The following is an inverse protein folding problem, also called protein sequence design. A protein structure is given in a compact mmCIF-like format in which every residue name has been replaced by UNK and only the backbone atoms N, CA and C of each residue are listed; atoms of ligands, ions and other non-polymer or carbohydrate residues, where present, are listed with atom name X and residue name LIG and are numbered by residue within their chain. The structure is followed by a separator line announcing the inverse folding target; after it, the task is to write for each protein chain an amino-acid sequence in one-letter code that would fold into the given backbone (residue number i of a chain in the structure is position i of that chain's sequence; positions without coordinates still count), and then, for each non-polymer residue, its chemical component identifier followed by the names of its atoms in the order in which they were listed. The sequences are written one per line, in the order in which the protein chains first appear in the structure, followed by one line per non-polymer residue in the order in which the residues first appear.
data_IF_327780672113
#
_entry.id   IF_327780672113
#
_cell.length_a   1.000
_cell.length_b   1.000
_cell.length_c   1.000
_cell.angle_alpha   90.00
_cell.angle_beta   90.00
_cell.angle_gamma   90.00
#
_symmetry.space_group_name_H-M   'P 1'
#
loop_
_entity.id
_entity.type
_entity.pdbx_description
1 polymer ?
#
# COMPACT_ATOMS: atom_id res chain seq x y z
N UNK A 1 9.39 49.22 25.27
CA UNK A 1 8.89 50.25 25.71
C UNK A 1 7.89 50.23 26.13
N UNK A 2 6.98 50.10 27.05
CA UNK A 2 5.83 50.23 28.16
C UNK A 2 5.29 51.51 28.12
N UNK A 3 4.06 51.41 28.14
CA UNK A 3 3.58 53.33 28.62
C UNK A 3 3.58 53.60 30.35
N UNK A 4 3.94 52.57 30.82
CA UNK A 4 3.78 52.93 32.51
C UNK A 4 5.15 53.72 32.60
N UNK A 5 6.41 53.91 31.97
CA UNK A 5 7.58 55.10 32.44
C UNK A 5 7.45 55.78 31.61
N UNK A 6 7.05 56.49 30.32
CA UNK A 6 7.26 57.68 29.50
C UNK A 6 5.80 57.89 29.01
N UNK A 7 5.15 58.95 28.44
CA UNK A 7 3.90 59.10 28.32
C UNK A 7 4.22 60.69 27.11
N UNK A 8 5.23 61.38 26.88
CA UNK A 8 5.43 62.58 26.32
C UNK A 8 6.11 62.38 24.89
N UNK A 9 6.69 61.00 24.45
CA UNK A 9 6.88 60.89 23.31
C UNK A 9 5.66 60.51 22.53
N UNK A 10 4.38 60.48 23.00
CA UNK A 10 2.82 59.89 22.45
C UNK A 10 1.93 61.28 21.85
N UNK A 11 1.84 61.68 20.64
CA UNK A 11 1.31 62.51 20.58
C UNK A 11 0.13 61.90 19.73
N UNK A 12 -1.50 62.60 20.38
CA UNK A 12 -2.61 62.30 20.47
C UNK A 12 -3.39 62.85 19.45
N UNK A 13 -3.89 62.17 18.90
CA UNK A 13 -5.26 62.73 17.88
C UNK A 13 -6.53 62.76 18.75
N UNK A 14 -7.35 62.91 17.58
CA UNK A 14 -9.00 62.84 18.18
C UNK A 14 -9.23 61.40 18.79
N UNK A 15 -9.87 61.30 19.57
CA UNK A 15 -10.62 59.84 20.53
C UNK A 15 -9.80 59.10 21.20
N UNK A 16 -8.52 59.43 21.63
CA UNK A 16 -7.42 58.77 22.68
C UNK A 16 -7.40 59.34 23.79
N UNK A 17 -7.66 58.59 24.94
CA UNK A 17 -7.37 59.09 25.93
C UNK A 17 -6.22 58.59 27.08
N UNK A 18 -5.58 59.01 28.50
CA UNK A 18 -4.69 58.24 29.10
C UNK A 18 -5.18 58.01 30.22
N UNK A 19 -5.02 57.05 30.84
CA UNK A 19 -5.38 56.82 32.26
C UNK A 19 -4.44 56.19 33.24
N UNK A 20 -3.15 57.20 33.63
CA UNK A 20 -2.15 57.21 34.29
C UNK A 20 -1.28 56.27 33.49
N UNK A 21 -1.59 54.92 33.40
CA UNK A 21 -0.58 53.66 32.84
C UNK A 21 -0.93 53.36 31.30
N UNK A 22 -2.29 53.59 31.35
CA UNK A 22 -2.66 53.21 29.67
C UNK A 22 -3.20 54.14 28.65
N UNK A 23 -2.76 53.64 27.11
CA UNK A 23 -3.87 54.14 26.49
C UNK A 23 -5.29 53.55 26.03
N UNK A 24 -6.14 53.96 25.97
CA UNK A 24 -7.66 54.39 25.49
C UNK A 24 -7.56 55.07 24.34
N UNK A 25 -8.14 53.78 23.39
CA UNK A 25 -9.10 54.52 22.18
C UNK A 25 -10.17 53.94 22.57
N UNK A 26 -11.07 55.13 22.58
CA UNK A 26 -12.88 55.38 22.45
C UNK A 26 -13.75 55.63 21.84
N UNK A 27 -12.77 56.35 20.40
CA UNK A 27 -13.89 57.12 19.45
C UNK A 27 -13.71 56.30 17.99
N UNK A 28 -14.98 56.76 17.44
CA UNK A 28 -14.95 55.53 16.06
C UNK A 28 -13.95 56.42 15.27
N UNK A 29 -13.06 57.15 15.28
CA UNK A 29 -12.01 57.53 14.37
C UNK A 29 -10.96 58.36 15.00
N UNK A 30 -9.67 58.15 15.28
CA UNK A 30 -8.64 58.54 15.95
C UNK A 30 -7.21 58.26 15.53
N UNK A 31 -6.06 58.50 16.23
CA UNK A 31 -5.22 58.31 15.62
C UNK A 31 -4.05 58.53 16.44
N UNK A 32 -2.79 57.87 17.14
CA UNK A 32 -2.25 57.83 18.26
C UNK A 32 -0.70 57.87 17.39
N UNK A 33 -0.22 58.53 17.76
CA UNK A 33 1.37 58.09 16.80
C UNK A 33 2.08 58.71 17.87
N UNK A 34 3.49 57.80 17.98
CA UNK A 34 4.73 57.76 18.69
C UNK A 34 5.28 58.67 17.55
N UNK A 35 5.63 60.31 18.70
CA UNK A 35 6.21 61.05 17.73
C UNK A 35 7.87 61.48 17.64
N UNK A 36 8.58 61.31 19.06
CA UNK A 36 10.01 60.98 19.44
C UNK A 36 10.60 59.84 19.56
N UNK A 37 11.40 59.20 18.67
CA UNK A 37 11.90 57.71 18.70
C UNK A 37 13.58 57.99 19.65
N UNK A 38 13.35 57.41 20.91
CA UNK A 38 14.19 56.69 21.06
C UNK A 38 14.87 55.42 20.40
N UNK A 39 16.06 55.33 19.72
CA UNK A 39 16.58 54.56 18.71
C UNK A 39 15.34 54.92 17.37
N UNK A 40 16.42 54.62 16.08
CA UNK A 40 16.19 54.67 14.49
C UNK A 40 15.49 53.29 14.59
N UNK A 41 14.41 53.43 13.66
CA UNK A 41 13.85 52.04 13.59
C UNK A 41 14.06 51.50 12.02
N UNK A 42 14.59 50.44 11.89
CA UNK A 42 15.45 50.20 11.08
C UNK A 42 15.15 48.63 10.24
N UNK A 43 15.35 49.08 9.08
CA UNK A 43 14.15 47.93 7.80
C UNK A 43 15.20 46.81 8.24
N UNK A 44 14.03 45.98 8.13
CA UNK A 44 14.30 44.57 8.35
C UNK A 44 14.27 44.40 9.79
N UNK A 45 14.26 44.94 10.33
CA UNK A 45 14.21 44.34 12.01
C UNK A 45 12.77 43.64 12.47
N UNK A 46 12.53 42.90 12.89
CA UNK A 46 10.67 42.53 14.00
C UNK A 46 10.65 43.53 15.21
N UNK A 47 9.56 44.13 15.35
CA UNK A 47 8.72 44.75 16.04
C UNK A 47 7.78 43.72 16.88
N UNK A 48 7.89 43.72 17.92
CA UNK A 48 6.54 42.94 18.47
C UNK A 48 5.69 43.86 19.20
N UNK A 49 4.31 44.09 19.11
CA UNK A 49 3.28 45.01 19.94
C UNK A 49 2.35 43.99 20.54
N UNK A 50 2.47 43.89 22.00
CA UNK A 50 1.49 43.31 23.10
C UNK A 50 0.12 44.80 22.71
N UNK A 51 -1.00 44.15 23.17
CA UNK A 51 -1.90 44.97 23.74
C UNK A 51 -3.51 43.91 24.39
N UNK A 52 -3.81 45.17 25.12
CA UNK A 52 -5.34 44.43 25.66
C UNK A 52 -6.23 45.15 24.69
N UNK A 53 -7.47 44.16 24.34
CA UNK A 53 -8.85 44.65 23.61
C UNK A 53 -9.80 44.00 24.31
N UNK A 54 -10.79 45.06 24.80
CA UNK A 54 -11.72 44.59 25.58
C UNK A 54 -13.01 45.85 25.13
N UNK A 55 -14.24 45.07 25.19
CA UNK A 55 -15.63 45.69 24.79
C UNK A 55 -15.30 46.21 23.59
N UNK A 56 -14.80 45.33 23.10
CA UNK A 56 -15.04 45.49 21.18
C UNK A 56 -16.66 45.39 20.62
N UNK A 57 -16.86 45.57 19.39
CA UNK A 57 -18.31 45.27 18.80
C UNK A 57 -18.19 45.52 17.66
N UNK A 58 -17.22 46.67 17.25
CA UNK A 58 -17.30 47.03 15.72
C UNK A 58 -16.19 47.60 15.26
N UNK A 59 -15.49 47.73 13.82
CA UNK A 59 -14.86 48.72 13.31
C UNK A 59 -13.03 48.13 13.32
N UNK A 60 -12.38 48.82 12.71
CA UNK A 60 -10.96 48.32 12.84
C UNK A 60 -10.28 49.14 13.84
N UNK A 61 -8.76 48.86 14.30
CA UNK A 61 -7.37 49.37 14.68
C UNK A 61 -6.29 48.61 13.25
N UNK A 62 -5.72 49.86 13.31
CA UNK A 62 -4.48 49.28 12.39
C UNK A 62 -3.27 49.69 12.93
N UNK A 63 -2.30 48.71 13.41
CA UNK A 63 -0.94 49.35 13.68
C UNK A 63 0.21 49.51 12.80
N UNK A 64 0.82 50.48 12.12
CA UNK A 64 1.76 50.84 12.00
C UNK A 64 3.53 51.24 11.84
N UNK A 65 4.31 50.74 11.67
CA UNK A 65 5.66 51.55 11.53
C UNK A 65 6.68 51.09 10.38
N UNK A 66 7.05 52.34 9.96
CA UNK A 66 7.63 52.90 8.75
C UNK A 66 6.27 52.78 7.98
N UNK A 67 6.51 51.96 7.03
CA UNK A 67 5.75 51.15 5.56
C UNK A 67 4.76 49.95 6.10
N UNK A 68 5.00 49.47 6.76
CA UNK A 68 4.41 48.35 7.37
C UNK A 68 3.30 48.38 7.87
N UNK A 69 1.97 47.66 7.87
CA UNK A 69 0.87 48.27 8.39
C UNK A 69 -0.13 46.77 8.59
N UNK A 70 -0.37 46.81 9.73
CA UNK A 70 -1.22 45.19 9.71
C UNK A 70 -2.55 45.93 10.79
N UNK A 71 -3.66 45.30 10.22
CA UNK A 71 -4.91 44.90 10.89
C UNK A 71 -4.64 44.71 12.13
N UNK A 72 -4.86 44.98 13.77
CA UNK A 72 -5.06 44.33 14.97
C UNK A 72 -5.92 43.52 14.77
N UNK A 73 -5.62 42.19 15.20
CA UNK A 73 -6.84 40.74 15.88
C UNK A 73 -8.23 41.84 16.65
N UNK A 74 -9.40 41.95 15.86
CA UNK A 74 -10.47 42.09 16.40
C UNK A 74 -11.71 41.40 17.23
N UNK A 75 -10.99 41.07 18.09
CA UNK A 75 -11.44 40.13 19.48
C UNK A 75 -11.50 40.21 20.91
N UNK A 76 -12.43 40.24 21.57
CA UNK A 76 -12.15 40.75 22.86
C UNK A 76 -11.31 39.65 23.77
N UNK A 77 -10.09 39.88 23.77
CA UNK A 77 -8.41 38.99 24.32
C UNK A 77 -7.65 40.07 25.66
N UNK A 78 -7.30 39.54 26.25
CA UNK A 78 -6.53 39.96 27.67
C UNK A 78 -5.14 40.43 27.50
N UNK A 79 -4.59 39.73 26.55
CA UNK A 79 -3.16 39.90 25.83
C UNK A 79 -3.11 39.14 24.26
N UNK A 80 -3.00 39.90 23.48
CA UNK A 80 -2.69 40.08 22.20
C UNK A 80 -1.40 40.16 21.94
N UNK A 81 -0.98 39.59 20.92
CA UNK A 81 0.60 40.10 19.92
C UNK A 81 0.77 40.11 18.76
N UNK A 82 0.91 40.86 17.90
CA UNK A 82 1.62 41.11 16.27
C UNK A 82 2.83 41.50 16.12
N UNK A 83 3.61 41.08 15.06
CA UNK A 83 4.62 41.58 14.89
C UNK A 83 4.54 42.10 13.06
N UNK A 84 5.65 42.94 13.51
CA UNK A 84 5.66 44.14 12.21
C UNK A 84 7.33 44.25 11.92
N UNK A 85 7.42 44.06 10.52
CA UNK A 85 8.59 44.30 9.87
C UNK A 85 8.97 45.38 8.93
N UNK A 86 8.88 46.47 9.46
CA UNK A 86 9.19 47.60 8.35
C UNK A 86 10.24 47.47 6.71
N UNK A 87 10.00 47.81 6.02
CA UNK A 87 11.36 47.74 4.74
C UNK A 87 11.32 49.05 4.57
N UNK A 88 10.92 50.02 5.36
CA UNK A 88 11.66 51.44 5.26
C UNK A 88 11.91 52.06 6.84
N UNK A 89 12.97 52.91 7.12
CA UNK A 89 13.37 53.14 8.46
C UNK A 89 12.25 54.57 8.60
N UNK A 90 11.24 55.19 7.27
CA UNK A 90 10.38 56.45 7.60
C UNK A 90 10.08 56.40 8.21
N UNK A 91 9.34 56.59 9.56
CA UNK A 91 8.40 57.09 9.92
C UNK A 91 7.76 56.01 11.12
N UNK A 92 7.16 57.13 12.63
CA UNK A 92 7.72 56.23 13.75
C UNK A 92 6.00 55.29 13.91
N UNK A 93 6.02 54.82 14.92
CA UNK A 93 5.00 53.85 14.92
C UNK A 93 3.38 54.76 15.60
N UNK A 94 2.38 54.12 14.30
CA UNK A 94 1.14 54.69 14.77
C UNK A 94 0.11 53.53 15.15
N UNK A 95 -1.08 53.93 15.55
CA UNK A 95 -2.18 53.32 15.80
C UNK A 95 -3.20 54.37 15.12
N UNK A 96 -4.28 54.04 14.41
CA UNK A 96 -5.19 54.00 13.70
C UNK A 96 -6.66 53.27 13.72
N UNK A 97 -7.31 54.12 14.57
CA UNK A 97 -8.97 53.93 14.39
C UNK A 97 -9.88 54.31 13.58
N UNK A 98 -10.89 53.42 12.81
CA UNK A 98 -11.68 53.23 11.65
C UNK A 98 -12.92 52.74 12.09
N UNK A 99 -14.02 53.36 12.23
CA UNK A 99 -15.52 52.74 12.92
C UNK A 99 -15.21 52.05 14.60
N UNK A 100 -14.23 52.25 14.75
CA UNK A 100 -13.73 51.09 16.45
C UNK A 100 -14.64 51.78 17.50
N UNK A 101 -15.34 50.68 18.20
CA UNK A 101 -16.19 50.86 19.21
C UNK A 101 -15.39 49.43 20.05
N UNK A 102 -15.17 49.96 21.10
CA UNK A 102 -14.49 49.52 22.25
C UNK A 102 -13.19 50.04 22.99
N UNK A 103 -12.49 49.14 23.27
CA UNK A 103 -11.22 49.89 24.04
C UNK A 103 -10.02 48.87 23.94
N UNK A 104 -8.39 49.75 23.27
CA UNK A 104 -7.42 49.38 23.43
C UNK A 104 -6.41 49.49 24.51
N UNK A 105 -5.84 48.58 25.12
CA UNK A 105 -5.11 49.13 26.36
C UNK A 105 -3.72 48.46 26.10
N UNK A 106 -2.99 48.40 27.25
CA UNK A 106 -1.74 47.83 27.78
C UNK A 106 -1.04 47.69 26.10
N UNK A 107 -1.09 48.48 25.50
CA UNK A 107 0.18 48.64 23.79
C UNK A 107 1.47 48.55 24.74
N UNK A 108 2.66 47.75 24.39
CA UNK A 108 3.54 47.43 24.34
C UNK A 108 4.47 47.40 23.00
N UNK A 109 5.52 48.10 22.84
CA UNK A 109 6.76 47.59 21.79
C UNK A 109 7.81 47.13 22.12
N UNK A 110 8.30 46.27 21.35
CA UNK A 110 10.18 45.59 21.47
C UNK A 110 9.97 45.78 20.25
N UNK A 111 11.67 45.76 19.87
CA UNK A 111 12.61 45.44 19.25
C UNK A 111 13.20 44.36 19.27
N UNK A 112 12.79 43.50 18.67
CA UNK A 112 13.43 41.94 18.08
C UNK A 112 15.28 42.24 17.64
N UNK A 113 15.77 42.41 18.44
CA UNK A 113 17.32 42.47 17.93
C UNK A 113 17.97 40.73 17.64
N UNK A 114 18.28 40.59 16.40
CA UNK A 114 17.63 39.62 15.41
C UNK A 114 16.75 38.43 15.37
N UNK A 115 16.02 39.38 14.58
CA UNK A 115 14.52 38.08 14.28
C UNK A 115 14.78 36.86 13.60
N UNK A 116 15.35 35.63 14.83
CA UNK A 116 15.08 34.43 14.30
C UNK A 116 13.72 34.30 13.49
N UNK A 117 13.12 34.26 12.54
CA UNK A 117 11.71 34.08 12.42
C UNK A 117 10.75 33.76 13.19
N UNK A 118 9.54 34.39 13.76
CA UNK A 118 8.91 34.34 14.52
C UNK A 118 7.33 33.79 13.50
N UNK A 119 6.72 32.99 14.14
CA UNK A 119 5.52 32.49 13.36
C UNK A 119 4.46 33.04 14.59
N UNK A 120 3.20 33.61 14.81
CA UNK A 120 2.50 33.78 15.66
C UNK A 120 1.41 33.54 15.23
N UNK A 121 0.75 32.72 16.39
CA UNK A 121 -0.92 32.04 16.01
C UNK A 121 -1.75 32.95 16.84
N UNK A 122 -2.98 33.71 16.73
CA UNK A 122 -4.05 34.00 17.81
C UNK A 122 -4.45 32.77 18.40
N UNK A 123 -4.43 32.33 19.86
CA UNK A 123 -5.33 32.34 20.79
C UNK A 123 -6.59 32.52 20.63
N UNK A 124 -7.63 31.92 19.92
CA UNK A 124 -9.06 31.80 20.85
C UNK A 124 -9.80 31.03 21.18
N UNK A 125 -10.72 30.64 22.38
CA UNK A 125 -11.88 29.64 22.30
C UNK A 125 -11.38 28.54 22.78
N UNK A 126 -10.26 28.35 23.46
CA UNK A 126 -11.25 26.78 24.66
C UNK A 126 -9.63 25.61 24.26
N UNK A 127 -9.10 26.06 22.79
CA UNK A 127 -7.93 25.36 22.72
C UNK A 127 -6.39 25.99 22.54
N UNK A 128 -5.97 25.82 22.95
CA UNK A 128 -4.07 26.76 23.20
C UNK A 128 -3.39 26.51 22.52
N UNK A 129 -3.73 26.94 20.76
CA UNK A 129 -2.71 26.04 19.65
C UNK A 129 -1.31 27.31 19.77
N UNK A 130 0.10 26.67 20.20
CA UNK A 130 1.63 26.95 20.31
C UNK A 130 1.76 27.16 19.20
N UNK A 131 2.30 28.17 18.60
CA UNK A 131 2.42 28.53 17.11
C UNK A 131 3.98 29.67 17.39
N UNK A 132 5.34 29.14 17.18
CA UNK A 132 6.47 29.60 16.73
C UNK A 132 7.68 28.65 16.58
N UNK A 133 7.26 28.24 15.49
CA UNK A 133 8.22 27.70 14.42
C UNK A 133 9.03 28.84 14.15
N UNK A 134 10.43 28.64 14.05
CA UNK A 134 11.87 29.53 13.15
C UNK A 134 11.66 29.33 11.95
N UNK A 135 10.94 29.58 10.76
CA UNK A 135 11.30 29.40 9.53
C UNK A 135 12.74 30.11 8.60
N UNK A 136 13.93 30.03 9.44
CA UNK A 136 14.83 29.32 8.30
C UNK A 136 15.52 28.61 7.20
N UNK A 137 15.34 28.81 5.96
CA UNK A 137 14.98 28.64 4.70
C UNK A 137 14.42 27.45 4.55
N UNK A 138 13.47 26.78 4.06
CA UNK A 138 12.98 25.83 3.46
C UNK A 138 12.46 24.64 4.77
N UNK A 139 12.52 24.87 5.83
CA UNK A 139 11.90 23.57 6.58
C UNK A 139 10.54 24.61 7.28
N UNK A 140 9.92 23.71 7.43
CA UNK A 140 7.90 23.97 7.95
C UNK A 140 7.52 23.05 8.95
N UNK A 141 7.60 23.72 10.63
CA UNK A 141 7.56 22.83 11.56
C UNK A 141 5.99 23.17 12.51
N UNK A 142 5.29 22.30 12.57
CA UNK A 142 4.24 22.79 13.22
C UNK A 142 3.81 21.59 14.57
N UNK A 143 4.73 21.52 15.59
CA UNK A 143 4.73 20.24 16.28
C UNK A 143 4.09 20.63 17.59
N UNK A 144 3.50 20.25 18.87
CA UNK A 144 3.12 20.41 20.03
C UNK A 144 4.10 19.34 20.70
N UNK A 145 5.46 19.36 21.75
CA UNK A 145 6.57 18.74 22.15
C UNK A 145 7.46 18.71 21.61
N UNK A 146 8.41 19.03 20.34
CA UNK A 146 9.65 18.50 20.11
C UNK A 146 10.21 19.68 19.43
N UNK A 147 11.32 20.77 19.70
CA UNK A 147 11.90 21.77 19.13
C UNK A 147 12.85 20.45 17.95
N UNK A 148 12.93 20.68 16.71
CA UNK A 148 13.77 20.09 15.88
C UNK A 148 14.80 20.76 15.27
N UNK A 149 16.22 19.67 16.10
CA UNK A 149 17.58 20.46 16.03
C UNK A 149 17.91 20.30 14.55
N UNK A 150 17.70 19.66 13.55
CA UNK A 150 17.87 19.58 12.36
C UNK A 150 18.83 20.39 11.40
N UNK A 151 20.18 19.99 11.01
CA UNK A 151 20.66 20.54 10.22
C UNK A 151 20.48 19.98 8.46
N UNK A 152 19.43 19.44 7.98
CA UNK A 152 18.78 19.09 7.27
C UNK A 152 17.56 20.08 6.59
N UNK A 153 17.66 20.48 5.12
CA UNK A 153 16.58 21.23 5.05
C UNK A 153 15.55 20.84 4.30
N UNK A 154 14.45 21.25 4.01
CA UNK A 154 13.15 21.04 3.46
C UNK A 154 12.31 19.85 4.16
N UNK A 155 11.89 19.86 5.26
CA UNK A 155 11.35 18.88 6.26
C UNK A 155 9.98 20.17 6.21
N UNK A 156 8.60 19.00 6.06
CA UNK A 156 7.38 19.61 6.42
C UNK A 156 7.20 18.61 7.77
N UNK A 157 6.69 19.34 9.14
CA UNK A 157 6.70 18.69 10.43
C UNK A 157 5.69 19.23 10.64
N UNK A 158 4.41 18.23 11.21
CA UNK A 158 3.12 18.58 12.03
C UNK A 158 2.85 17.70 12.84
N UNK A 159 1.88 18.05 13.88
CA UNK A 159 1.54 17.10 14.91
C UNK A 159 2.70 17.00 16.13
N UNK A 160 2.15 16.46 17.38
CA UNK A 160 2.58 16.17 18.93
C UNK A 160 3.94 15.54 18.71
N UNK A 161 5.08 15.60 18.66
CA UNK A 161 6.22 14.66 19.43
C UNK A 161 6.68 14.13 17.58
N UNK A 162 6.15 14.94 16.57
CA UNK A 162 6.77 14.48 15.25
C UNK A 162 8.17 14.99 15.10
N UNK A 163 8.68 14.13 14.49
CA UNK A 163 10.08 14.35 14.38
C UNK A 163 11.36 15.00 15.04
N UNK A 164 10.53 14.58 16.17
CA UNK A 164 11.48 15.55 17.53
C UNK A 164 12.64 14.72 17.80
N UNK A 165 13.53 13.97 16.83
CA UNK A 165 14.84 13.41 17.10
C UNK A 165 15.83 13.63 15.64
N UNK A 166 15.11 14.86 14.32
CA UNK A 166 15.69 14.91 13.65
C UNK A 166 16.88 16.06 13.55
N UNK A 167 18.06 15.56 13.37
CA UNK A 167 19.53 15.98 13.62
C UNK A 167 19.94 16.42 12.22
N UNK A 168 20.27 15.55 11.14
CA UNK A 168 20.34 15.95 9.78
C UNK A 168 19.44 15.37 9.25
N UNK A 169 18.26 14.66 8.63
CA UNK A 169 17.60 14.33 7.64
C UNK A 169 16.78 15.57 7.02
N UNK A 170 17.12 15.70 5.74
CA UNK A 170 16.14 16.40 4.53
C UNK A 170 14.78 15.61 4.09
N UNK A 171 14.10 16.60 3.03
CA UNK A 171 13.23 16.84 2.75
C UNK A 171 12.11 15.33 3.20
N UNK A 172 11.88 15.49 4.66
CA UNK A 172 10.93 14.36 5.04
C UNK A 172 9.63 15.32 5.32
N UNK A 173 8.54 14.83 5.29
CA UNK A 173 6.88 15.27 5.02
C UNK A 173 6.93 14.19 6.83
N UNK A 174 6.43 14.65 7.70
CA UNK A 174 5.95 13.83 9.03
C UNK A 174 4.87 14.70 9.24
N UNK A 175 3.57 14.18 9.32
CA UNK A 175 2.54 14.55 9.72
C UNK A 175 1.56 13.69 10.25
N UNK A 176 1.50 14.35 11.71
CA UNK A 176 0.71 13.26 12.90
C UNK A 176 1.51 13.05 14.26
N UNK A 177 0.53 12.55 15.05
CA UNK A 177 1.40 12.83 16.35
C UNK A 177 2.14 11.46 16.38
N UNK A 178 3.47 11.95 16.65
CA UNK A 178 4.46 10.71 16.72
C UNK A 178 5.36 10.37 15.34
N UNK A 179 4.45 10.79 14.22
CA UNK A 179 5.09 10.79 12.81
C UNK A 179 6.81 11.17 13.03
N UNK A 180 7.43 9.72 12.44
CA UNK A 180 9.45 9.86 12.55
C UNK A 180 9.74 10.38 14.01
N UNK A 181 9.18 10.22 14.75
CA UNK A 181 9.29 10.77 16.15
C UNK A 181 11.09 10.52 16.33
N UNK A 182 11.62 9.13 15.90
CA UNK A 182 13.08 9.09 16.18
C UNK A 182 13.72 9.25 15.25
N UNK A 183 13.26 9.38 13.88
CA UNK A 183 13.96 9.95 12.65
C UNK A 183 15.22 10.78 12.91
N UNK A 184 16.45 10.39 13.52
CA UNK A 184 17.70 11.52 13.34
C UNK A 184 17.85 11.98 11.38
N UNK A 185 18.58 11.15 10.72
CA UNK A 185 19.95 11.68 9.78
C UNK A 185 18.66 10.63 8.31
N UNK A 186 17.46 10.42 8.61
CA UNK A 186 16.74 10.16 7.43
C UNK A 186 16.19 11.07 6.30
N UNK A 187 16.34 10.71 4.89
CA UNK A 187 15.92 11.54 3.91
C UNK A 187 14.46 11.19 3.00
N UNK A 188 13.94 12.22 2.59
CA UNK A 188 13.01 11.92 1.54
C UNK A 188 11.83 10.65 2.11
N UNK A 189 11.19 10.54 3.45
CA UNK A 189 10.13 10.19 4.01
C UNK A 189 9.16 10.79 3.96
N UNK A 190 7.97 10.29 3.95
CA UNK A 190 6.71 10.97 3.76
C UNK A 190 5.30 10.22 4.63
N UNK A 191 5.48 10.36 5.91
CA UNK A 191 5.23 9.67 7.08
C UNK A 191 3.66 10.61 7.18
N UNK A 192 2.49 10.06 7.24
CA UNK A 192 0.69 10.94 7.18
C UNK A 192 0.07 9.30 8.41
N UNK A 193 -0.14 10.28 9.47
CA UNK A 193 -0.78 9.38 10.46
C UNK A 193 -0.37 9.32 11.70
N UNK A 194 -1.09 8.86 12.58
CA UNK A 194 -0.44 8.19 13.84
C UNK A 194 0.60 7.13 14.33
N UNK A 195 1.89 7.87 14.65
CA UNK A 195 2.89 6.96 14.68
C UNK A 195 3.30 6.50 13.51
N UNK A 196 3.14 6.75 12.48
CA UNK A 196 3.97 6.80 11.12
C UNK A 196 5.00 6.55 11.40
N UNK A 197 6.21 5.57 10.83
CA UNK A 197 7.71 5.77 10.99
C UNK A 197 7.98 5.85 12.14
N UNK A 198 6.75 6.01 13.66
CA UNK A 198 7.51 6.40 14.74
C UNK A 198 9.09 6.13 15.42
N UNK A 199 9.83 4.21 15.16
CA UNK A 199 10.79 4.30 15.22
C UNK A 199 12.07 4.31 13.97
N UNK A 200 11.54 4.65 13.31
CA UNK A 200 12.02 5.42 12.03
C UNK A 200 13.57 5.76 12.70
N UNK A 201 14.74 5.42 12.73
CA UNK A 201 16.04 6.51 12.92
C UNK A 201 16.95 6.82 11.77
N UNK A 202 17.11 5.91 10.48
CA UNK A 202 17.78 6.46 9.50
C UNK A 202 17.10 5.66 7.77
N UNK A 203 16.55 5.07 8.07
CA UNK A 203 15.51 4.74 6.95
C UNK A 203 15.04 5.69 6.17
N UNK A 204 15.17 5.70 4.40
CA UNK A 204 14.99 7.05 3.53
C UNK A 204 14.26 6.51 2.86
N UNK A 205 13.31 7.25 2.01
CA UNK A 205 13.08 7.69 1.05
C UNK A 205 11.45 6.55 1.05
N UNK A 206 11.07 6.50 2.26
CA UNK A 206 9.66 5.63 2.85
C UNK A 206 8.32 6.24 2.47
N UNK A 207 7.61 5.69 2.20
CA UNK A 207 5.51 6.42 2.12
C UNK A 207 5.09 5.38 3.14
N UNK A 208 4.68 6.35 4.39
CA UNK A 208 3.69 5.47 5.23
C UNK A 208 2.55 6.46 5.48
N UNK A 209 1.17 5.93 5.40
CA UNK A 209 -0.01 6.31 5.50
C UNK A 209 -0.54 5.21 6.46
N UNK A 210 -1.09 6.54 7.75
CA UNK A 210 -2.11 5.44 8.76
C UNK A 210 -1.30 5.07 9.86
N UNK A 211 -1.61 4.41 10.57
CA UNK A 211 -0.78 3.66 11.31
C UNK A 211 0.13 2.44 10.99
N UNK A 212 1.25 2.95 9.97
CA UNK A 212 2.01 2.31 9.00
C UNK A 212 3.71 2.54 9.45
N UNK A 213 4.22 1.31 9.25
CA UNK A 213 5.89 1.11 9.74
C UNK A 213 5.89 1.56 10.68
N UNK A 214 5.63 1.33 11.99
CA UNK A 214 5.59 1.87 13.48
C UNK A 214 7.02 1.41 13.91
N UNK A 215 7.25 0.28 13.81
CA UNK A 215 8.77 0.05 14.28
C UNK A 215 9.52 0.03 13.28
N UNK A 216 9.57 0.58 11.79
CA UNK A 216 10.48 0.68 11.06
C UNK A 216 11.76 1.01 11.72
N UNK A 217 13.07 0.66 11.72
CA UNK A 217 13.93 1.18 12.01
C UNK A 217 15.03 1.88 10.89
N UNK A 218 15.54 0.95 10.22
CA UNK A 218 16.56 1.06 8.94
C UNK A 218 15.74 0.67 7.53
N UNK A 219 14.84 0.16 7.73
CA UNK A 219 14.12 -0.05 6.35
C UNK A 219 13.90 0.90 5.65
N UNK A 220 14.48 0.82 4.07
CA UNK A 220 14.25 1.88 3.48
C UNK A 220 13.30 1.67 2.11
N UNK A 221 13.02 2.76 1.52
CA UNK A 221 12.16 2.38 -0.14
C UNK A 221 11.07 1.79 -0.19
N UNK A 222 10.30 1.76 1.44
CA UNK A 222 9.17 1.19 1.32
C UNK A 222 7.86 1.87 1.26
N UNK A 223 6.95 1.43 0.58
CA UNK A 223 5.25 2.00 0.61
C UNK A 223 4.46 1.61 1.19
N UNK A 224 3.76 2.13 2.48
CA UNK A 224 3.33 1.51 3.62
C UNK A 224 1.56 2.01 3.62
N UNK A 225 0.47 1.70 3.19
CA UNK A 225 -0.80 2.40 3.05
C UNK A 225 -1.76 1.73 3.95
N UNK A 226 -1.90 2.41 4.78
CA UNK A 226 -3.03 1.56 5.77
C UNK A 226 -2.82 1.21 7.05
N UNK A 227 -4.22 1.35 8.28
CA UNK A 227 -3.91 0.90 9.61
C UNK A 227 -3.07 -0.77 9.86
N UNK A 228 -1.71 0.10 10.35
CA UNK A 228 -0.95 -1.25 10.74
C UNK A 228 -0.21 -1.83 9.77
N UNK A 229 -0.10 -1.41 8.32
CA UNK A 229 0.18 -1.86 6.99
C UNK A 229 1.61 -1.58 7.67
N UNK A 230 2.55 -2.40 7.05
CA UNK A 230 4.33 -3.00 7.51
C UNK A 230 4.67 -2.77 8.79
N UNK A 231 3.53 -2.66 10.10
CA UNK A 231 4.05 -2.48 11.74
C UNK A 231 5.32 -3.02 12.21
N UNK A 232 5.68 -3.93 11.67
CA UNK A 232 6.46 -4.45 12.52
C UNK A 232 7.69 -4.72 11.88
N UNK A 233 7.73 -3.94 10.57
CA UNK A 233 8.91 -3.89 9.77
C UNK A 233 10.04 -3.42 10.88
N UNK A 234 11.10 -4.19 10.59
CA UNK A 234 12.39 -3.07 11.29
C UNK A 234 13.90 -2.56 10.41
N UNK A 235 13.91 -3.89 9.31
CA UNK A 235 14.98 -3.87 9.05
C UNK A 235 14.72 -4.07 7.03
N UNK A 236 13.48 -4.05 6.77
CA UNK A 236 13.25 -5.02 5.61
C UNK A 236 13.17 -3.24 4.48
N UNK A 237 13.19 -3.79 3.12
CA UNK A 237 13.47 -2.85 2.05
C UNK A 237 12.73 -3.00 0.78
N UNK A 238 12.57 -2.18 0.18
CA UNK A 238 11.85 -2.03 -1.07
C UNK A 238 10.27 -2.85 -0.84
N UNK A 239 9.47 -2.80 0.05
CA UNK A 239 7.95 -3.35 0.25
C UNK A 239 7.16 -2.49 0.08
N UNK A 240 6.12 -3.18 -0.77
CA UNK A 240 4.79 -2.38 -1.37
C UNK A 240 3.39 -2.89 -0.56
N UNK A 241 3.34 -2.22 0.73
CA UNK A 241 1.95 -2.68 1.50
C UNK A 241 1.06 -2.07 1.38
N UNK A 242 -0.30 -2.74 0.80
CA UNK A 242 -1.42 -1.44 0.89
C UNK A 242 -2.72 -2.47 1.13
N UNK A 243 -3.36 -1.67 1.92
CA UNK A 243 -4.81 -2.43 2.69
C UNK A 243 -4.28 -2.24 4.48
N UNK A 244 -4.80 -2.64 5.03
CA UNK A 244 -5.54 -2.79 6.94
C UNK A 244 -4.14 -4.23 6.99
N UNK A 245 -3.59 -3.98 7.81
CA UNK A 245 -2.42 -4.80 8.27
C UNK A 245 -1.87 -5.47 7.18
N UNK A 246 -1.46 -5.32 5.78
CA UNK A 246 -0.97 -5.19 5.08
C UNK A 246 0.50 -5.51 4.87
N UNK A 247 0.99 -7.21 5.18
CA UNK A 247 2.70 -7.12 5.60
C UNK A 247 2.52 -6.98 7.14
N UNK A 248 1.39 -6.75 8.03
CA UNK A 248 1.69 -6.66 9.28
C UNK A 248 3.30 -7.24 9.96
N UNK A 249 3.68 -8.24 9.94
CA UNK A 249 4.14 -8.99 10.73
C UNK A 249 5.92 -8.95 9.95
N UNK A 250 6.13 -8.51 8.77
CA UNK A 250 7.29 -8.52 8.31
C UNK A 250 7.99 -7.56 9.14
N UNK A 251 9.33 -8.53 9.08
CA UNK A 251 10.20 -7.71 9.84
C UNK A 251 11.26 -7.43 9.08
N UNK A 252 12.39 -8.14 8.64
CA UNK A 252 13.41 -8.32 7.72
C UNK A 252 13.27 -8.70 6.40
N UNK A 253 12.21 -9.10 5.78
CA UNK A 253 12.07 -9.71 4.12
C UNK A 253 11.91 -8.36 3.52
N UNK A 254 12.12 -8.62 2.45
CA UNK A 254 12.78 -7.35 1.41
C UNK A 254 11.66 -8.11 -0.06
N UNK A 255 11.60 -6.70 -0.79
CA UNK A 255 10.82 -6.81 -2.14
C UNK A 255 9.54 -7.67 -1.99
N UNK A 256 8.48 -7.24 -1.04
CA UNK A 256 7.36 -8.12 -1.12
C UNK A 256 6.52 -6.99 -1.52
N UNK A 257 5.37 -7.33 -2.55
CA UNK A 257 4.19 -6.69 -2.76
C UNK A 257 2.99 -7.08 -2.32
N UNK A 258 2.34 -6.69 -1.10
CA UNK A 258 1.03 -7.50 -0.39
C UNK A 258 0.23 -6.07 -0.38
N UNK A 259 -0.69 -6.49 -1.45
CA UNK A 259 -2.03 -5.48 -1.73
C UNK A 259 -3.23 -5.89 -1.45
N UNK A 260 -4.20 -5.69 -0.08
CA UNK A 260 -5.30 -6.23 0.07
C UNK A 260 -5.38 -6.30 1.80
N UNK A 261 -6.62 -6.11 2.04
CA UNK A 261 -7.18 -6.44 3.92
C UNK A 261 -6.15 -7.31 4.40
N UNK A 262 -5.21 -7.60 5.06
CA UNK A 262 -4.73 -8.36 5.84
C UNK A 262 -3.93 -9.82 4.71
N UNK A 263 -3.01 -8.94 3.79
CA UNK A 263 -2.26 -9.72 2.51
C UNK A 263 -1.20 -9.63 3.39
N UNK A 264 -0.39 -10.72 3.49
CA UNK A 264 0.85 -11.71 3.68
C UNK A 264 1.08 -10.90 5.62
N UNK A 265 0.39 -11.04 6.47
CA UNK A 265 -0.08 -10.74 7.76
C UNK A 265 1.25 -11.10 8.33
N UNK A 266 1.53 -12.75 8.36
CA UNK A 266 2.73 -13.39 9.19
C UNK A 266 3.92 -13.61 8.09
N UNK A 267 3.51 -12.80 7.37
CA UNK A 267 5.09 -12.78 6.81
C UNK A 267 6.61 -12.49 7.11
N UNK A 268 7.23 -12.70 7.86
CA UNK A 268 7.77 -12.26 8.87
C UNK A 268 9.30 -12.22 7.99
N UNK A 269 10.32 -13.32 7.44
CA UNK A 269 10.97 -13.00 6.83
C UNK A 269 11.39 -13.41 5.05
N UNK A 270 10.09 -13.32 4.82
CA UNK A 270 9.86 -13.97 3.42
C UNK A 270 10.28 -12.85 2.62
N UNK A 271 10.90 -12.82 1.43
CA UNK A 271 11.42 -11.63 0.28
C UNK A 271 10.88 -12.61 -1.18
N UNK A 272 10.86 -11.35 -2.15
CA UNK A 272 10.22 -11.10 -3.25
C UNK A 272 8.42 -11.54 -3.32
N UNK A 273 8.18 -12.17 -2.69
CA UNK A 273 6.74 -11.94 -2.41
C UNK A 273 5.63 -11.26 -3.93
N UNK A 274 4.58 -11.74 -3.98
CA UNK A 274 3.42 -10.61 -4.68
C UNK A 274 2.09 -11.49 -4.20
N UNK A 275 1.60 -10.82 -3.09
CA UNK A 275 0.45 -11.25 -2.56
C UNK A 275 -0.85 -10.14 -2.78
N UNK A 276 -1.76 -10.55 -3.74
CA UNK A 276 -2.78 -9.77 -4.25
C UNK A 276 -4.23 -10.34 -3.84
N UNK A 277 -4.91 -9.69 -2.97
CA UNK A 277 -6.26 -10.04 -2.78
C UNK A 277 -6.43 -10.03 -1.37
N UNK A 278 -7.96 -9.65 -0.84
CA UNK A 278 -7.84 -9.93 1.04
C UNK A 278 -7.41 -11.81 1.53
N UNK A 279 -6.56 -10.98 2.34
CA UNK A 279 -5.79 -12.48 2.86
C UNK A 279 -4.83 -13.24 2.52
N UNK A 280 -4.76 -12.65 0.88
CA UNK A 280 -3.49 -13.75 0.11
C UNK A 280 -1.83 -13.74 1.26
N UNK A 281 -1.27 -14.64 0.75
CA UNK A 281 -0.69 -15.07 1.73
C UNK A 281 -0.52 -15.15 2.93
N UNK A 282 -1.65 -15.18 4.05
CA UNK A 282 -1.79 -14.85 5.39
C UNK A 282 -0.92 -15.44 5.98
N UNK A 283 -0.67 -16.80 5.71
CA UNK A 283 0.63 -17.26 6.62
C UNK A 283 1.72 -17.31 6.08
N UNK A 284 2.27 -17.06 4.83
CA UNK A 284 3.36 -17.12 4.23
C UNK A 284 4.66 -16.85 4.50
N UNK A 285 5.66 -16.93 4.74
CA UNK A 285 7.01 -16.73 5.57
C UNK A 285 7.90 -17.25 3.95
N UNK A 286 7.52 -18.16 3.37
CA UNK A 286 8.63 -18.50 2.13
C UNK A 286 8.91 -17.33 1.38
N UNK A 287 9.74 -17.73 0.38
CA UNK A 287 10.30 -16.40 -0.62
C UNK A 287 9.84 -16.67 -2.15
N UNK A 288 9.70 -15.90 -3.00
CA UNK A 288 9.44 -15.99 -4.14
C UNK A 288 7.75 -16.34 -4.85
N UNK A 289 6.97 -16.32 -3.38
CA UNK A 289 5.44 -16.70 -4.27
C UNK A 289 4.98 -15.88 -4.81
N UNK A 290 3.92 -16.26 -5.96
CA UNK A 290 2.88 -15.03 -6.33
C UNK A 290 1.75 -15.15 -6.46
N UNK A 291 0.75 -14.77 -5.53
CA UNK A 291 -0.26 -15.28 -5.09
C UNK A 291 -1.68 -14.01 -5.32
N UNK A 292 -2.50 -14.41 -6.34
CA UNK A 292 -3.67 -13.12 -6.86
C UNK A 292 -4.75 -14.03 -6.85
N UNK A 293 -5.51 -13.56 -5.91
CA UNK A 293 -6.93 -13.73 -5.45
C UNK A 293 -7.31 -13.74 -3.70
N UNK A 294 -8.69 -13.58 -3.64
CA UNK A 294 -8.41 -13.39 -2.17
C UNK A 294 -8.70 -15.09 -1.58
N UNK A 295 -7.57 -15.27 -0.28
CA UNK A 295 -6.90 -16.24 0.53
C UNK A 295 -6.04 -17.23 -0.48
N UNK A 296 -5.64 -16.56 -1.25
CA UNK A 296 -5.06 -17.38 -2.59
C UNK A 296 -3.42 -17.27 -1.54
N UNK A 297 -2.87 -19.28 -1.42
CA UNK A 297 -1.91 -19.09 -0.58
C UNK A 297 -2.19 -19.06 1.07
N UNK A 298 -3.13 -18.53 1.42
CA UNK A 298 -4.17 -18.47 2.95
C UNK A 298 -3.13 -19.51 3.99
N UNK A 299 -2.59 -20.51 3.30
CA UNK A 299 -2.62 -21.78 4.50
C UNK A 299 -0.27 -22.01 4.05
N UNK A 300 -0.05 -21.49 3.30
CA UNK A 300 1.59 -21.65 2.95
C UNK A 300 2.14 -20.74 4.25
N UNK A 301 3.23 -21.89 4.90
CA UNK A 301 3.81 -21.01 6.28
C UNK A 301 5.16 -20.96 5.13
N UNK A 302 6.08 -22.27 4.82
CA UNK A 302 7.69 -21.95 4.56
C UNK A 302 7.75 -22.23 2.94
N UNK A 303 6.88 -22.43 2.04
CA UNK A 303 6.96 -22.81 0.56
C UNK A 303 7.67 -21.73 -0.60
N UNK A 304 8.34 -21.94 -0.91
CA UNK A 304 8.94 -21.29 -1.79
C UNK A 304 8.45 -21.26 -3.29
N UNK A 305 8.37 -20.66 -4.11
CA UNK A 305 8.33 -20.40 -5.60
C UNK A 305 7.09 -21.14 -5.92
N UNK A 306 5.91 -20.66 -5.09
CA UNK A 306 4.51 -21.18 -5.67
C UNK A 306 3.84 -19.91 -6.25
N UNK A 307 3.17 -20.48 -7.39
CA UNK A 307 1.93 -19.39 -7.96
C UNK A 307 1.00 -20.07 -8.20
N UNK A 308 -0.08 -19.24 -7.13
CA UNK A 308 -1.17 -19.14 -6.82
C UNK A 308 -2.66 -18.46 -7.21
N UNK A 309 -2.93 -18.36 -8.56
CA UNK A 309 -3.89 -17.04 -9.25
C UNK A 309 -5.48 -17.87 -9.02
N UNK A 310 -6.44 -17.47 -8.54
CA UNK A 310 -7.59 -17.45 -8.15
C UNK A 310 -7.95 -17.42 -6.61
N UNK A 311 -9.28 -17.03 -6.36
CA UNK A 311 -9.93 -17.21 -4.99
C UNK A 311 -9.48 -18.42 -4.35
N UNK A 312 -9.25 -18.66 -3.42
CA UNK A 312 -9.21 -20.01 -2.56
C UNK A 312 -7.72 -21.16 -3.01
N UNK A 313 -7.17 -20.70 -4.15
CA UNK A 313 -5.64 -21.44 -4.95
C UNK A 313 -4.73 -21.07 -3.88
N UNK A 314 -4.77 -22.73 -3.96
CA UNK A 314 -3.85 -23.25 -2.78
C UNK A 314 -3.95 -23.15 -1.62
N UNK A 315 -5.17 -22.79 -1.15
CA UNK A 315 -5.96 -22.94 0.37
C UNK A 315 -6.04 -24.71 0.68
N UNK A 316 -5.21 -25.08 1.48
CA UNK A 316 -5.21 -26.37 2.54
C UNK A 316 -6.29 -25.76 3.74
N UNK A 317 -7.18 -26.78 3.99
CA UNK A 317 -8.14 -26.83 5.19
C UNK A 317 -7.53 -27.56 5.68
N UNK A 318 -6.27 -28.29 5.69
CA UNK A 318 -6.03 -29.41 6.62
C UNK A 318 -5.17 -28.66 7.58
N UNK A 319 -4.56 -27.48 7.65
CA UNK A 319 -3.71 -26.53 8.61
C UNK A 319 -2.66 -25.68 7.48
N UNK A 320 -1.55 -26.37 8.10
CA UNK A 320 -0.02 -25.15 7.43
C UNK A 320 0.32 -26.02 6.13
N UNK A 321 0.90 -25.55 5.37
CA UNK A 321 1.37 -25.57 4.09
C UNK A 321 3.06 -25.41 3.56
N UNK A 322 3.79 -25.78 3.28
CA UNK A 322 5.17 -25.93 3.07
C UNK A 322 5.72 -26.52 1.60
N UNK A 323 4.97 -27.06 0.98
CA UNK A 323 5.07 -27.12 -0.18
C UNK A 323 5.85 -26.11 -1.63
N UNK A 324 6.95 -26.38 -2.38
CA UNK A 324 7.05 -25.46 -2.98
C UNK A 324 7.00 -25.94 -4.41
N UNK A 325 7.53 -24.92 -5.78
CA UNK A 325 7.39 -24.71 -6.88
C UNK A 325 5.75 -25.27 -7.29
N UNK A 326 5.03 -25.13 -6.82
CA UNK A 326 3.52 -25.40 -7.20
C UNK A 326 2.45 -24.46 -7.76
N UNK A 327 2.20 -24.76 -9.10
CA UNK A 327 1.20 -23.71 -9.95
C UNK A 327 0.01 -24.09 -9.70
N UNK A 328 -1.06 -23.31 -9.48
CA UNK A 328 -2.32 -23.59 -9.49
C UNK A 328 -2.98 -22.03 -9.68
N UNK A 329 -4.00 -22.40 -11.01
CA UNK A 329 -4.61 -21.41 -11.80
C UNK A 329 -6.02 -21.87 -11.82
N UNK A 330 -6.67 -21.05 -11.35
CA UNK A 330 -8.36 -20.92 -11.11
C UNK A 330 -8.98 -20.75 -9.66
N UNK A 331 -10.08 -20.15 -9.49
CA UNK A 331 -10.85 -20.31 -8.26
C UNK A 331 -10.44 -21.90 -7.42
N UNK A 332 -10.09 -21.98 -6.32
CA UNK A 332 -10.31 -23.60 -5.77
C UNK A 332 -9.03 -24.01 -6.09
N UNK A 333 -8.68 -23.96 -7.27
CA UNK A 333 -7.10 -25.11 -7.51
C UNK A 333 -6.88 -25.59 -6.56
N UNK A 334 -6.16 -26.49 -6.21
CA UNK A 334 -5.16 -27.38 -5.37
C UNK A 334 -5.61 -27.06 -4.02
N UNK A 335 -7.08 -27.21 -3.78
CA UNK A 335 -8.16 -26.67 -2.76
C UNK A 335 -7.50 -28.53 -1.64
N UNK A 336 -7.09 -29.38 -1.83
CA UNK A 336 -7.08 -30.49 -1.16
C UNK A 336 -5.30 -30.46 -1.11
N UNK A 337 -4.19 -29.72 -1.59
CA UNK A 337 -2.71 -29.37 -1.47
C UNK A 337 -2.40 -29.89 0.14
N UNK A 338 -1.35 -30.78 0.59
CA UNK A 338 -0.68 -30.61 1.84
C UNK A 338 0.53 -30.96 1.94
N UNK A 339 0.93 -30.63 3.16
CA UNK A 339 2.65 -30.77 3.23
C UNK A 339 3.66 -31.49 2.52
N UNK A 340 4.73 -30.57 1.81
CA UNK A 340 5.16 -31.68 1.25
C UNK A 340 5.13 -31.68 -0.34
N UNK A 341 4.09 -31.14 -0.76
CA UNK A 341 3.74 -31.09 -2.30
C UNK A 341 4.48 -29.97 -2.81
N UNK A 342 5.10 -30.66 -3.72
CA UNK A 342 6.29 -30.32 -4.92
C UNK A 342 6.01 -30.35 -6.24
N UNK A 343 6.51 -29.49 -7.25
CA UNK A 343 6.43 -29.13 -8.32
C UNK A 343 4.94 -29.16 -9.01
N UNK A 344 3.59 -29.39 -8.92
CA UNK A 344 2.12 -29.21 -9.33
C UNK A 344 2.10 -28.35 -10.36
N UNK A 345 1.45 -28.67 -11.15
CA UNK A 345 0.38 -27.68 -11.98
C UNK A 345 -1.31 -28.11 -12.31
N UNK A 346 -1.87 -27.28 -11.51
CA UNK A 346 -3.14 -27.23 -11.70
C UNK A 346 -3.83 -26.08 -11.98
N UNK A 347 -4.45 -26.59 -13.56
CA UNK A 347 -5.00 -25.17 -14.15
C UNK A 347 -6.91 -25.42 -14.36
N UNK A 348 -7.67 -24.91 -13.21
CA UNK A 348 -8.86 -24.77 -13.68
C UNK A 348 -9.23 -24.67 -12.34
N UNK A 349 -10.87 -23.97 -12.07
CA UNK A 349 -11.78 -23.84 -11.23
C UNK A 349 -11.82 -25.11 -10.46
N UNK A 350 -11.97 -25.07 -9.15
CA UNK A 350 -12.01 -26.47 -7.86
C UNK A 350 -11.90 -27.82 -8.62
N UNK A 351 -10.21 -27.11 -9.27
CA UNK A 351 -9.75 -28.92 -9.15
C UNK A 351 -8.44 -29.02 -8.38
N UNK A 352 -8.60 -30.57 -7.99
CA UNK A 352 -7.65 -30.86 -6.81
C UNK A 352 -7.17 -31.48 -7.33
N UNK A 353 -5.27 -32.00 -6.67
CA UNK A 353 -4.33 -32.57 -7.00
C UNK A 353 -4.96 -34.41 -6.93
N UNK A 354 -4.56 -35.26 -7.20
CA UNK A 354 -4.81 -36.86 -7.64
C UNK A 354 -4.74 -37.16 -5.77
N UNK A 355 -3.20 -36.80 -5.18
CA UNK A 355 -2.61 -36.90 -4.27
C UNK A 355 -2.44 -35.56 -3.34
N UNK A 356 -3.13 -35.32 -2.41
CA UNK A 356 -2.87 -34.00 -1.75
C UNK A 356 -1.45 -33.86 -1.34
N UNK A 357 -0.77 -34.40 -0.92
CA UNK A 357 0.89 -34.43 -0.45
C UNK A 357 1.55 -34.78 -1.85
N UNK A 358 1.26 -34.94 -2.77
CA UNK A 358 2.09 -35.64 -3.74
C UNK A 358 2.59 -34.52 -4.48
N UNK A 359 3.59 -35.22 -5.55
CA UNK A 359 4.80 -34.26 -6.53
C UNK A 359 4.87 -34.45 -7.87
N UNK A 360 5.05 -33.22 -8.34
CA UNK A 360 4.86 -33.74 -9.80
C UNK A 360 3.90 -34.10 -10.92
N UNK A 361 2.62 -34.11 -10.14
CA UNK A 361 1.16 -34.15 -10.79
C UNK A 361 0.46 -32.66 -11.66
N UNK A 362 0.29 -32.96 -12.57
CA UNK A 362 -0.14 -32.03 -13.44
C UNK A 362 -1.93 -32.37 -13.50
N UNK A 363 -2.42 -31.16 -13.48
CA UNK A 363 -4.13 -31.20 -13.17
C UNK A 363 -4.70 -30.03 -14.29
N UNK A 364 -5.18 -30.64 -15.67
CA UNK A 364 -5.75 -29.42 -16.50
C UNK A 364 -7.25 -29.87 -16.72
N UNK A 365 -8.18 -29.08 -15.59
CA UNK A 365 -9.69 -29.42 -14.96
C UNK A 365 -9.75 -31.03 -14.41
N UNK A 366 -9.26 -32.04 -14.99
CA UNK A 366 -8.89 -33.60 -14.96
C UNK A 366 -9.06 -34.05 -16.44
N UNK A 367 -9.64 -33.52 -17.29
CA UNK A 367 -10.28 -33.84 -18.20
C UNK A 367 -10.24 -33.10 -19.67
N UNK A 368 -9.36 -32.48 -20.05
CA UNK A 368 -9.78 -31.27 -21.13
C UNK A 368 -8.92 -31.09 -22.03
N UNK A 369 -8.54 -32.05 -23.14
CA UNK A 369 -7.30 -31.43 -24.37
C UNK A 369 -8.21 -30.41 -25.70
N UNK A 370 -7.40 -29.97 -26.42
CA UNK A 370 -8.14 -28.64 -27.52
C UNK A 370 -6.56 -29.54 -28.60
N UNK A 371 -7.33 -28.86 -29.95
CA UNK A 371 -6.45 -29.01 -31.33
C UNK A 371 -6.95 -28.30 -32.08
N UNK A 372 -5.87 -27.90 -32.61
CA UNK A 372 -6.30 -27.02 -34.42
C UNK A 372 -6.56 -25.72 -34.01
N UNK A 373 -6.87 -24.79 -32.88
CA UNK A 373 -7.37 -23.77 -32.43
C UNK A 373 -6.44 -23.18 -32.67
N UNK A 374 -6.15 -22.23 -34.25
CA UNK A 374 -4.76 -21.56 -35.07
C UNK A 374 -5.35 -20.40 -35.41
N UNK A 375 -6.64 -20.05 -35.68
CA UNK A 375 -7.06 -18.78 -35.84
C UNK A 375 -6.66 -17.29 -34.63
N UNK A 376 -6.46 -16.08 -35.67
CA UNK A 376 -6.53 -14.80 -34.81
C UNK A 376 -7.78 -14.35 -35.00
N UNK A 377 -7.95 -13.43 -33.48
CA UNK A 377 -9.07 -13.15 -33.27
C UNK A 377 -10.32 -13.93 -32.87
N UNK A 378 -11.32 -13.57 -33.53
CA UNK A 378 -12.43 -14.74 -33.63
C UNK A 378 -12.25 -16.11 -34.33
N UNK A 379 -11.69 -15.55 -35.11
CA UNK A 379 -11.22 -17.07 -35.80
C UNK A 379 -10.73 -18.11 -35.41
N UNK A 380 -12.04 -19.35 -35.42
CA UNK A 380 -11.36 -20.81 -35.27
C UNK A 380 -11.35 -21.69 -36.38
N UNK A 381 -9.96 -22.18 -36.65
CA UNK A 381 -9.54 -22.74 -37.73
C UNK A 381 -10.71 -24.00 -37.72
N UNK A 382 -11.29 -24.69 -39.28
CA UNK A 382 -12.11 -25.68 -39.34
C UNK A 382 -11.27 -27.11 -39.29
N UNK A 383 -10.18 -26.74 -38.55
CA UNK A 383 -9.44 -27.80 -38.25
C UNK A 383 -9.25 -27.87 -36.37
N UNK A 384 -10.06 -27.40 -36.01
CA UNK A 384 -9.85 -26.68 -34.29
C UNK A 384 -10.92 -28.66 -33.96
N UNK A 385 -10.40 -28.86 -32.79
CA UNK A 385 -11.06 -29.92 -32.39
C UNK A 385 -10.86 -29.67 -30.37
N UNK A 386 -11.57 -30.56 -29.49
CA UNK A 386 -10.97 -30.39 -27.88
C UNK A 386 -11.41 -32.25 -27.52
N UNK A 387 -10.69 -32.72 -26.48
CA UNK A 387 -10.83 -34.07 -26.07
C UNK A 387 -11.26 -33.80 -24.86
N UNK A 388 -11.64 -35.41 -23.88
CA UNK A 388 -12.65 -35.30 -23.02
C UNK A 388 -12.20 -36.77 -22.24
N UNK A 389 -11.08 -36.73 -21.37
CA UNK A 389 -10.56 -37.65 -20.36
C UNK A 389 -9.73 -38.17 -21.64
N UNK A 390 -9.24 -37.95 -22.62
CA UNK A 390 -9.25 -37.96 -24.05
C UNK A 390 -8.49 -36.84 -25.04
N UNK A 391 -7.48 -37.33 -25.50
CA UNK A 391 -6.60 -36.65 -25.89
C UNK A 391 -6.65 -36.21 -27.51
N UNK A 392 -6.94 -37.09 -28.26
CA UNK A 392 -6.76 -37.39 -30.03
C UNK A 392 -8.64 -36.58 -30.40
N UNK A 393 -9.09 -36.28 -30.51
CA UNK A 393 -10.28 -35.67 -31.81
C UNK A 393 -10.37 -36.52 -32.56
N UNK A 394 -11.09 -37.60 -33.39
CA UNK A 394 -11.09 -37.83 -34.17
C UNK A 394 -12.49 -36.99 -35.01
N UNK A 395 -13.39 -36.90 -34.39
CA UNK A 395 -14.16 -35.47 -34.68
C UNK A 395 -13.61 -34.01 -34.18
N UNK A 396 -14.60 -33.16 -34.17
CA UNK A 396 -14.05 -31.75 -33.32
C UNK A 396 -14.42 -31.89 -31.72
N UNK A 397 -14.65 -33.19 -31.21
CA UNK A 397 -14.50 -33.46 -29.93
C UNK A 397 -14.05 -35.46 -29.86
N UNK A 398 -13.44 -35.86 -28.64
CA UNK A 398 -13.35 -37.24 -28.78
C UNK A 398 -13.28 -37.83 -27.13
N UNK A 399 -13.45 -39.14 -26.64
CA UNK A 399 -13.71 -39.86 -25.37
C UNK A 399 -13.53 -40.98 -25.53
N UNK A 400 -12.70 -41.71 -24.83
CA UNK A 400 -11.45 -43.18 -24.22
C UNK A 400 -11.50 -43.30 -22.94
N UNK A 401 -11.32 -44.76 -22.48
CA UNK A 401 -10.96 -45.54 -21.50
C UNK A 401 -11.46 -46.95 -21.37
N UNK A 402 -10.39 -47.58 -20.08
CA UNK A 402 -10.29 -48.64 -20.22
C UNK A 402 -11.23 -49.40 -19.63
N UNK A 403 -11.38 -51.05 -20.16
CA UNK A 403 -12.62 -52.59 -19.59
C UNK A 403 -11.50 -53.18 -20.00
N UNK A 404 -11.05 -54.00 -18.84
CA UNK A 404 -10.11 -55.55 -19.21
C UNK A 404 -10.70 -56.55 -18.93
N UNK A 405 -9.55 -57.59 -19.40
CA UNK A 405 -10.27 -58.81 -20.62
C UNK A 405 -9.80 -59.94 -19.05
N UNK A 406 -10.22 -60.51 -17.70
CA UNK A 406 -8.82 -61.30 -16.69
C UNK A 406 -8.50 -62.77 -17.54
N UNK A 407 -7.91 -62.40 -18.60
CA UNK A 407 -7.73 -63.82 -19.30
C UNK A 407 -6.63 -63.64 -19.80
N UNK A 408 -5.21 -64.72 -19.18
CA UNK A 408 -4.48 -65.64 -19.46
C UNK A 408 -5.17 -67.16 -18.98
N UNK A 409 -5.68 -67.95 -19.75
CA UNK A 409 -4.92 -69.29 -19.49
C UNK A 409 -5.69 -70.01 -20.76
N UNK A 410 -4.42 -70.78 -20.96
CA UNK A 410 -4.26 -72.19 -22.11
C UNK A 410 -2.78 -72.97 -21.10
N UNK A 411 -3.06 -73.90 -20.36
CA UNK A 411 -2.77 -75.21 -20.63
C UNK A 411 -4.19 -76.09 -20.55
N UNK A 412 -4.19 -76.86 -21.23
CA UNK A 412 -5.29 -78.07 -21.87
C UNK A 412 -5.62 -78.52 -19.88
N UNK A 413 -7.17 -78.65 -19.64
CA UNK A 413 -7.42 -79.18 -18.68
C UNK A 413 -8.58 -78.08 -18.18
N UNK A 414 -9.65 -78.23 -18.45
CA UNK A 414 -10.80 -77.55 -18.16
C UNK A 414 -10.97 -76.42 -17.13
N UNK A 415 -10.80 -75.06 -17.70
CA UNK A 415 -12.24 -74.31 -16.91
C UNK A 415 -12.14 -72.81 -17.54
N UNK A 416 -13.52 -72.57 -18.16
CA UNK A 416 -13.87 -71.56 -18.13
C UNK A 416 -13.62 -70.21 -17.28
N UNK A 417 -13.20 -69.04 -17.66
CA UNK A 417 -13.18 -67.67 -16.82
C UNK A 417 -13.47 -66.86 -17.83
N UNK A 418 -13.52 -65.53 -17.14
CA UNK A 418 -14.47 -64.55 -18.06
C UNK A 418 -13.97 -63.71 -19.09
N UNK A 419 -14.38 -63.45 -19.86
CA UNK A 419 -14.10 -62.01 -20.43
C UNK A 419 -15.18 -61.05 -20.62
N UNK A 420 -14.41 -59.67 -20.38
CA UNK A 420 -14.91 -58.78 -19.89
C UNK A 420 -14.54 -56.85 -20.01
N UNK A 421 -14.17 -57.09 -21.39
CA UNK A 421 -13.21 -55.46 -21.85
C UNK A 421 -13.79 -54.57 -22.89
N UNK A 422 -12.66 -54.25 -23.19
CA UNK A 422 -12.63 -52.81 -24.03
C UNK A 422 -13.05 -52.49 -25.44
N UNK A 423 -14.54 -52.29 -25.59
CA UNK A 423 -15.21 -51.86 -26.67
C UNK A 423 -14.95 -50.89 -26.84
N UNK A 424 -13.77 -50.31 -27.27
CA UNK A 424 -13.95 -48.76 -28.24
C UNK A 424 -14.76 -48.62 -29.29
N UNK A 425 -15.43 -48.04 -29.29
CA UNK A 425 -16.31 -47.94 -30.01
C UNK A 425 -16.22 -46.81 -31.28
N UNK A 426 -15.19 -46.73 -32.26
CA UNK A 426 -15.46 -45.40 -33.49
C UNK A 426 -16.20 -45.34 -33.96
N UNK A 427 -16.83 -44.19 -33.93
CA UNK A 427 -17.81 -43.76 -34.97
C UNK A 427 -17.50 -44.04 -36.68
N UNK A 428 -17.94 -44.49 -37.47
CA UNK A 428 -17.57 -44.65 -38.84
C UNK A 428 -18.59 -43.91 -39.23
N UNK A 429 -18.04 -42.87 -40.15
CA UNK A 429 -18.52 -42.12 -41.23
C UNK A 429 -18.30 -42.38 -42.49
N UNK A 430 -19.55 -43.36 -43.22
CA UNK A 430 -18.91 -43.15 -44.69
C UNK A 430 -17.93 -44.33 -44.99
N UNK A 431 -19.04 -45.40 -45.73
CA UNK A 431 -18.61 -46.46 -47.10
C UNK A 431 -17.23 -47.10 -46.65
N UNK A 432 -17.53 -49.02 -46.90
CA UNK A 432 -17.06 -49.52 -46.78
C UNK A 432 -16.67 -50.96 -45.72
N UNK A 433 -18.08 -51.73 -46.20
CA UNK A 433 -17.76 -52.94 -45.58
C UNK A 433 -17.17 -54.46 -46.85
N UNK A 434 -16.98 -55.31 -45.81
CA UNK A 434 -17.80 -55.90 -45.27
C UNK A 434 -17.03 -57.51 -44.42
N UNK A 435 -17.50 -58.06 -43.53
CA UNK A 435 -17.61 -59.15 -42.77
C UNK A 435 -16.14 -59.54 -41.39
N UNK A 436 -17.15 -59.92 -40.08
CA UNK A 436 -16.61 -60.56 -39.31
C UNK A 436 -18.10 -61.70 -39.73
N UNK A 437 -17.90 -63.11 -40.23
CA UNK A 437 -18.96 -63.77 -39.30
C UNK A 437 -18.02 -64.96 -39.74
N UNK A 438 -17.51 -65.59 -38.85
CA UNK A 438 -17.83 -67.61 -39.14
C UNK A 438 -18.34 -67.44 -37.28
N UNK A 439 -19.25 -68.09 -36.83
CA UNK A 439 -19.74 -68.99 -35.60
C UNK A 439 -19.00 -70.46 -35.45
N UNK A 440 -18.54 -70.75 -34.70
CA UNK A 440 -17.78 -71.73 -34.56
C UNK A 440 -19.19 -72.67 -34.15
N UNK A 441 -19.21 -74.22 -35.29
CA UNK A 441 -20.31 -74.58 -35.70
C UNK A 441 -19.96 -75.94 -36.29
N UNK A 442 -18.81 -77.22 -36.03
CA UNK A 442 -19.01 -78.17 -36.37
C UNK A 442 -17.56 -78.14 -37.35
N UNK A 443 -16.55 -79.59 -36.99
CA UNK A 443 -15.37 -79.67 -37.64
C UNK A 443 -15.38 -79.34 -39.04
N UNK A 444 -14.62 -78.77 -39.94
CA UNK A 444 -13.82 -78.98 -41.41
C UNK A 444 -12.45 -78.74 -41.56
N UNK A 445 -11.32 -79.34 -41.78
CA UNK A 445 -10.14 -78.99 -42.09
C UNK A 445 -9.65 -78.19 -43.28
N UNK A 446 -8.78 -76.95 -42.48
CA UNK A 446 -8.28 -76.09 -43.27
C UNK A 446 -6.97 -75.18 -42.63
N UNK A 447 -6.33 -76.23 -41.55
CA UNK A 447 -4.71 -75.35 -41.29
C UNK A 447 -3.93 -75.55 -42.40
N UNK A 448 -3.20 -73.86 -42.93
CA UNK A 448 -2.30 -73.56 -43.64
C UNK A 448 -1.48 -72.30 -42.72
N UNK A 449 -0.55 -72.81 -42.29
CA UNK A 449 0.33 -71.71 -42.13
C UNK A 449 1.26 -71.20 -43.17
N UNK A 450 1.15 -69.60 -43.67
CA UNK A 450 2.37 -69.38 -44.38
C UNK A 450 3.07 -68.45 -43.74
N UNK A 451 4.37 -68.75 -43.38
CA UNK A 451 5.61 -67.89 -42.67
C UNK A 451 6.18 -67.68 -43.57
N UNK A 452 6.06 -65.98 -44.12
CA UNK A 452 6.85 -65.85 -45.13
C UNK A 452 7.54 -64.50 -44.80
N UNK A 453 8.92 -64.89 -44.02
CA UNK A 453 9.92 -64.46 -43.33
C UNK A 453 10.34 -62.75 -43.62
N UNK A 454 9.92 -62.12 -42.22
CA UNK A 454 11.21 -61.45 -41.13
C UNK A 454 10.41 -60.82 -40.58
N UNK A 455 10.85 -60.91 -39.12
CA UNK A 455 10.17 -59.92 -38.22
C UNK A 455 10.47 -58.57 -37.95
N UNK A 456 9.16 -57.54 -37.68
CA UNK A 456 9.61 -56.68 -36.47
C UNK A 456 8.47 -56.19 -37.20
N UNK A 457 7.75 -55.42 -36.13
CA UNK A 457 6.42 -54.61 -35.46
C UNK A 457 5.34 -55.28 -36.47
N UNK A 458 4.47 -54.69 -35.22
CA UNK A 458 2.93 -54.38 -35.73
C UNK A 458 2.93 -52.88 -36.07
N UNK A 459 2.03 -52.39 -37.14
CA UNK A 459 1.55 -51.66 -37.32
C UNK A 459 -0.13 -51.83 -37.09
N UNK A 460 -0.43 -50.08 -36.94
CA UNK A 460 -1.74 -50.22 -36.64
C UNK A 460 -2.19 -48.91 -37.76
N UNK A 461 -3.37 -49.25 -38.32
CA UNK A 461 -4.28 -48.26 -39.05
C UNK A 461 -3.78 -47.18 -39.77
N UNK A 462 -3.93 -47.19 -40.76
CA UNK A 462 -3.84 -46.20 -42.18
C UNK A 462 -5.09 -45.79 -41.84
N UNK A 463 -5.59 -44.11 -41.52
CA UNK A 463 -6.70 -43.27 -42.04
C UNK A 463 -6.84 -42.47 -43.37
N UNK A 464 -7.34 -42.72 -44.49
CA UNK A 464 -7.54 -42.20 -45.68
C UNK A 464 -8.87 -41.62 -45.42
N UNK A 465 -8.70 -40.46 -45.67
CA UNK A 465 -9.97 -39.59 -45.39
C UNK A 465 -10.26 -39.27 -47.51
N UNK A 466 -11.56 -39.78 -48.12
CA UNK A 466 -11.75 -39.14 -49.12
C UNK A 466 -12.21 -38.08 -48.87
N UNK A 467 -12.25 -37.64 -50.45
CA UNK A 467 -13.28 -36.59 -51.11
C UNK A 467 -14.50 -37.72 -51.64
#
# INVERSE_FOLDING_TARGET
QTFGADTTNWTRGTGWTFNGTQAVATAATGALTYTTLPDTIISGRAYEVTYTLAGYSAGTVTVAVGNATLALPQHNATANVVLLTPTSATGGFRFTTSNFTGRLDNVAVVEIANPAPVLLAGQDDGAATLYNPVRMPNSTTISNGGAMYSTGLSNVVFGSGAGARLTSGASNNFLGNGAGANSTSAFYNNFFGLNAGNANTTGSYNNFFGEAGAFNTTGSNNNFFGTQAGQANSTGNNNNFFGSFSGQGNRIGNNNNAFGLSAGVFNTTGSNNNFFGQAAGYKATGNDNNFFGQSAGYSNTSGNNNTFIGSLSGYNSSGDFDGSNNTMIGASSGGNIASGALNNLVLGNSVNLPTGNGSNQVVIKNLIFGTGASGTGTTIQTTAKAGINVNNPQSTLDVEGPYEWPYRRRKHGHRYKQPSATATRHGHGARGYPYTRCTDAGFGRGCRWGFGGNHIGHRAIHCVGDA
#
